data_IF_531646954378
#
_entry.id   IF_531646954378
#
_cell.length_a   1.000
_cell.length_b   1.000
_cell.length_c   1.000
_cell.angle_alpha   90.00
_cell.angle_beta   90.00
_cell.angle_gamma   90.00
#
_symmetry.space_group_name_H-M   'P 1'
#
loop_
_entity.id
_entity.type
_entity.pdbx_description
1 polymer ?
#
# COMPACT_ATOMS: atom_id res chain seq x y z
N UNK A 1 40.22 -99.71 36.95
CA UNK A 1 38.87 -98.25 36.71
C UNK A 1 39.10 -97.14 35.68
N UNK A 2 38.25 -96.59 34.88
CA UNK A 2 36.31 -96.41 35.61
C UNK A 2 35.90 -96.51 34.41
N UNK A 3 34.65 -96.69 34.01
CA UNK A 3 33.59 -95.90 33.16
C UNK A 3 32.26 -96.55 33.50
N UNK A 4 31.51 -95.65 34.08
CA UNK A 4 30.05 -95.83 34.94
C UNK A 4 29.32 -94.98 33.32
N UNK A 5 28.25 -96.34 33.10
CA UNK A 5 27.29 -95.71 32.21
C UNK A 5 26.71 -94.25 32.33
N UNK A 6 27.03 -93.46 31.39
CA UNK A 6 26.29 -92.03 31.54
C UNK A 6 24.99 -91.36 31.92
N UNK A 7 24.93 -90.82 32.89
CA UNK A 7 23.68 -90.09 33.37
C UNK A 7 22.05 -90.12 32.47
N UNK A 8 21.36 -90.03 32.40
CA UNK A 8 19.61 -90.01 31.88
C UNK A 8 20.04 -88.55 31.48
N UNK A 9 19.60 -88.82 29.94
CA UNK A 9 19.21 -86.91 29.56
C UNK A 9 18.56 -86.55 30.60
N UNK A 10 18.56 -85.15 30.60
CA UNK A 10 17.85 -84.23 31.26
C UNK A 10 16.66 -84.18 30.50
N UNK A 11 15.82 -84.19 31.41
CA UNK A 11 14.42 -83.67 31.08
C UNK A 11 14.50 -82.21 30.55
N UNK A 12 13.80 -81.64 29.44
CA UNK A 12 13.64 -81.03 28.25
C UNK A 12 12.44 -80.12 28.39
N UNK A 13 11.02 -80.96 29.39
CA UNK A 13 10.05 -80.94 29.19
C UNK A 13 9.52 -79.42 29.10
N UNK A 14 9.96 -78.67 30.73
CA UNK A 14 9.68 -77.56 31.40
C UNK A 14 10.17 -76.46 30.99
N UNK A 15 11.56 -76.80 29.89
CA UNK A 15 11.69 -75.62 28.80
C UNK A 15 11.24 -75.71 27.87
N UNK A 16 10.59 -76.96 26.80
CA UNK A 16 10.17 -76.44 26.10
C UNK A 16 8.61 -75.94 26.46
N UNK A 17 7.55 -76.11 27.35
CA UNK A 17 7.06 -75.46 28.35
C UNK A 17 6.96 -74.16 28.38
N UNK A 18 7.78 -73.56 28.96
CA UNK A 18 8.79 -71.81 29.11
C UNK A 18 8.55 -71.37 27.79
N UNK A 19 9.27 -72.09 26.91
CA UNK A 19 9.92 -71.52 25.10
C UNK A 19 7.88 -71.58 24.63
N UNK A 20 7.41 -71.85 24.49
CA UNK A 20 5.87 -72.21 23.97
C UNK A 20 4.94 -71.03 24.57
N UNK A 21 5.21 -70.49 26.12
CA UNK A 21 5.02 -69.87 27.03
C UNK A 21 4.73 -68.19 26.33
N UNK A 22 6.35 -68.32 26.36
CA UNK A 22 7.10 -66.52 26.00
C UNK A 22 6.77 -66.54 24.18
N UNK A 23 6.68 -67.46 23.31
CA UNK A 23 6.36 -67.50 22.21
C UNK A 23 5.06 -66.46 22.24
N UNK A 24 4.40 -67.21 23.16
CA UNK A 24 2.57 -66.83 22.95
C UNK A 24 2.51 -65.39 23.69
N UNK A 25 3.48 -65.39 24.51
CA UNK A 25 2.78 -63.59 25.21
C UNK A 25 3.87 -62.88 24.43
N UNK A 26 5.01 -63.06 23.66
CA UNK A 26 5.62 -62.50 22.61
C UNK A 26 4.36 -62.29 21.38
N UNK A 27 3.48 -63.26 20.58
CA UNK A 27 2.91 -62.93 20.23
C UNK A 27 1.52 -62.21 20.26
N UNK A 28 0.97 -62.52 21.58
CA UNK A 28 -0.20 -61.43 22.18
C UNK A 28 0.70 -60.13 22.35
N UNK A 29 1.51 -59.82 22.97
CA UNK A 29 2.64 -58.44 23.23
C UNK A 29 2.75 -57.97 21.49
N UNK A 30 2.76 -58.56 20.35
CA UNK A 30 3.38 -57.63 19.03
C UNK A 30 1.52 -58.00 18.61
N UNK A 31 0.26 -58.49 18.90
CA UNK A 31 -0.90 -58.00 18.53
C UNK A 31 -1.14 -56.67 18.92
N UNK A 32 -1.14 -56.91 20.07
CA UNK A 32 -0.84 -55.60 21.02
C UNK A 32 -0.69 -53.77 20.40
N UNK A 33 0.71 -54.44 20.09
CA UNK A 33 1.41 -53.21 19.98
C UNK A 33 1.09 -52.71 18.05
N UNK A 34 0.60 -53.77 16.98
CA UNK A 34 0.16 -53.80 15.75
C UNK A 34 -1.20 -52.77 15.61
N UNK A 35 -2.14 -53.39 17.15
CA UNK A 35 -3.75 -52.82 17.19
C UNK A 35 -3.38 -51.19 17.64
N UNK A 36 -2.71 -51.34 18.50
CA UNK A 36 -2.37 -49.60 19.18
C UNK A 36 -1.62 -48.89 18.25
N UNK A 37 -1.17 -49.18 17.47
CA UNK A 37 -0.30 -48.82 16.31
C UNK A 37 -1.06 -48.07 15.37
N UNK A 38 -1.99 -49.07 14.54
CA UNK A 38 -3.27 -48.87 13.97
C UNK A 38 -4.39 -47.68 14.64
N UNK A 39 -4.64 -47.85 16.02
CA UNK A 39 -5.09 -46.87 16.58
C UNK A 39 -4.76 -45.48 16.59
N UNK A 40 -3.32 -45.14 16.79
CA UNK A 40 -2.57 -44.15 16.54
C UNK A 40 -2.60 -43.32 15.61
N UNK A 41 -2.36 -44.16 14.38
CA UNK A 41 -2.47 -44.24 12.80
C UNK A 41 -4.18 -43.05 12.39
N UNK A 42 -4.96 -43.86 12.93
CA UNK A 42 -6.52 -43.01 12.46
C UNK A 42 -6.67 -42.14 13.34
N UNK A 43 -6.40 -42.17 14.66
CA UNK A 43 -6.20 -41.20 15.55
C UNK A 43 -5.36 -39.52 15.05
N UNK A 44 -4.02 -39.93 14.62
CA UNK A 44 -2.69 -39.07 14.19
C UNK A 44 -3.34 -38.85 12.66
N UNK A 45 -4.00 -39.01 11.89
CA UNK A 45 -4.55 -38.82 10.30
C UNK A 45 -5.71 -38.03 10.45
N UNK A 46 -7.06 -38.54 11.49
CA UNK A 46 -8.29 -37.37 11.64
C UNK A 46 -7.41 -36.22 12.12
N UNK A 47 -6.08 -36.33 13.17
CA UNK A 47 -5.95 -34.96 13.83
C UNK A 47 -5.63 -33.96 12.74
N UNK A 48 -4.83 -34.63 11.65
CA UNK A 48 -3.82 -34.04 10.55
C UNK A 48 -4.74 -33.98 9.53
N UNK A 49 -5.94 -34.49 9.10
CA UNK A 49 -6.94 -34.32 8.11
C UNK A 49 -7.59 -33.06 8.81
N UNK A 50 -8.24 -32.54 10.04
CA UNK A 50 -9.11 -30.85 10.91
C UNK A 50 -8.20 -30.20 10.32
N UNK A 51 -6.40 -30.40 10.74
CA UNK A 51 -5.72 -29.37 10.49
C UNK A 51 -5.45 -28.98 9.15
N UNK A 52 -5.27 -29.97 8.19
CA UNK A 52 -5.10 -29.58 6.86
C UNK A 52 -6.41 -28.86 6.18
N UNK A 53 -7.41 -29.87 6.72
CA UNK A 53 -8.74 -28.65 5.99
C UNK A 53 -8.80 -27.61 6.58
N UNK A 54 -8.26 -26.84 7.23
CA UNK A 54 -8.06 -25.61 7.65
C UNK A 54 -6.75 -24.64 7.13
N UNK A 55 -5.73 -25.08 7.18
CA UNK A 55 -4.92 -24.60 6.88
C UNK A 55 -4.88 -24.50 4.92
N UNK A 56 -4.40 -25.32 4.33
CA UNK A 56 -4.67 -25.64 2.84
C UNK A 56 -5.65 -24.24 2.39
N UNK A 57 -7.00 -24.49 2.71
CA UNK A 57 -7.86 -23.21 2.46
C UNK A 57 -7.51 -21.71 1.94
N UNK A 58 -6.97 -21.88 3.78
CA UNK A 58 -6.60 -20.87 4.14
C UNK A 58 -4.71 -20.15 3.51
N UNK A 59 -4.32 -21.09 3.15
CA UNK A 59 -3.14 -20.87 2.63
C UNK A 59 -3.52 -19.94 0.83
N UNK A 60 -4.42 -20.76 0.36
CA UNK A 60 -5.05 -21.02 -1.13
C UNK A 60 -5.54 -19.73 -0.95
N UNK A 61 -6.61 -19.13 -0.41
CA UNK A 61 -7.39 -17.65 -0.24
C UNK A 61 -6.22 -16.98 0.08
N UNK A 62 -5.01 -16.68 0.34
CA UNK A 62 -4.34 -15.70 0.89
C UNK A 62 -2.75 -15.67 -0.16
N UNK A 63 -2.75 -16.58 -0.86
CA UNK A 63 -2.27 -16.72 -1.94
C UNK A 63 -3.35 -16.02 -3.65
N UNK A 64 -4.04 -16.18 -3.66
CA UNK A 64 -5.35 -15.82 -4.12
C UNK A 64 -5.38 -14.41 -4.30
N UNK A 65 -6.22 -14.21 -3.04
CA UNK A 65 -5.58 -12.35 -2.62
C UNK A 65 -4.92 -12.25 -2.79
N UNK A 66 -3.48 -12.14 -2.53
CA UNK A 66 -1.99 -11.80 -2.82
C UNK A 66 -1.68 -11.66 -4.21
N UNK A 67 -2.54 -12.53 -5.40
CA UNK A 67 -2.42 -12.42 -6.87
C UNK A 67 -3.56 -11.04 -7.27
N UNK A 68 -4.56 -10.89 -6.19
CA UNK A 68 -5.73 -10.04 -6.95
C UNK A 68 -5.33 -8.29 -6.38
N UNK A 69 -4.78 -8.79 -5.18
CA UNK A 69 -3.75 -7.36 -4.62
C UNK A 69 -2.89 -6.29 -5.80
N UNK A 70 -1.98 -7.74 -6.01
CA UNK A 70 -1.16 -7.21 -7.11
C UNK A 70 -1.64 -6.75 -8.63
N UNK A 71 -2.14 -7.69 -9.00
CA UNK A 71 -2.85 -7.48 -10.53
C UNK A 71 -3.93 -5.76 -10.32
N UNK A 72 -4.28 -5.74 -9.37
CA UNK A 72 -5.09 -4.53 -8.75
C UNK A 72 -3.92 -3.67 -8.93
N UNK A 73 -3.02 -3.40 -8.30
CA UNK A 73 -1.69 -3.00 -7.86
C UNK A 73 -1.23 -1.91 -9.52
N UNK A 74 -0.43 -3.30 -10.27
CA UNK A 74 -0.02 -3.43 -11.26
C UNK A 74 -0.98 -2.34 -12.45
N UNK A 75 -2.21 -3.07 -12.13
CA UNK A 75 -3.17 -2.74 -13.68
C UNK A 75 -4.07 -1.32 -13.15
N UNK A 76 -4.51 -0.81 -12.06
CA UNK A 76 -5.54 0.18 -11.57
C UNK A 76 -4.31 0.99 -11.08
N UNK A 77 -3.29 0.65 -10.17
CA UNK A 77 -2.63 1.76 -8.98
C UNK A 77 -1.23 2.58 -9.86
N UNK A 78 -0.23 1.08 -10.34
CA UNK A 78 0.60 1.93 -10.97
C UNK A 78 0.48 2.91 -12.51
N UNK A 79 -0.58 2.58 -13.53
CA UNK A 79 -0.56 3.55 -13.76
C UNK A 79 -0.84 5.31 -13.74
N UNK A 80 -1.77 5.01 -12.49
CA UNK A 80 -2.36 6.50 -11.86
C UNK A 80 -0.83 7.05 -11.06
N UNK A 81 -0.17 5.88 -10.44
CA UNK A 81 1.45 6.83 -9.65
C UNK A 81 2.30 7.27 -11.28
N UNK A 82 2.42 6.30 -11.81
CA UNK A 82 3.22 6.59 -13.28
C UNK A 82 2.50 8.55 -13.54
N UNK A 83 1.52 8.57 -13.91
CA UNK A 83 0.88 9.47 -14.27
C UNK A 83 0.65 10.46 -13.34
N UNK A 84 0.74 10.35 -12.56
CA UNK A 84 0.42 11.60 -10.88
C UNK A 84 2.18 12.24 -11.47
N UNK A 85 3.36 11.52 -11.22
CA UNK A 85 4.71 11.83 -11.79
C UNK A 85 4.97 12.66 -13.02
N UNK A 86 4.24 12.15 -14.05
CA UNK A 86 4.67 12.85 -15.17
C UNK A 86 3.51 14.29 -14.86
N UNK A 87 2.47 14.19 -14.51
CA UNK A 87 1.92 15.60 -14.08
C UNK A 87 3.09 16.30 -13.37
N UNK A 88 3.57 15.82 -12.13
CA UNK A 88 4.12 16.73 -11.05
C UNK A 88 5.69 17.04 -11.88
N UNK A 89 6.36 16.21 -12.92
CA UNK A 89 7.09 16.95 -13.86
C UNK A 89 6.87 17.88 -14.60
N UNK A 90 5.71 17.90 -15.43
CA UNK A 90 5.21 18.91 -16.43
C UNK A 90 4.54 19.76 -15.86
N UNK A 91 4.39 19.84 -14.62
CA UNK A 91 3.28 20.52 -13.54
C UNK A 91 3.85 22.18 -14.06
N UNK A 92 5.23 22.70 -13.55
CA UNK A 92 5.92 23.96 -13.65
C UNK A 92 6.18 24.15 -14.91
N UNK A 93 4.97 25.11 -16.19
CA UNK A 93 5.37 25.49 -16.95
C UNK A 93 5.32 26.96 -17.58
N UNK A 94 6.03 26.96 -18.26
CA UNK A 94 5.63 28.49 -19.30
C UNK A 94 4.61 28.98 -19.44
N UNK A 95 3.83 27.75 -20.35
CA UNK A 95 2.54 27.87 -20.50
C UNK A 95 1.38 27.86 -19.48
N UNK A 96 1.86 27.04 -18.84
CA UNK A 96 0.99 27.23 -17.65
C UNK A 96 1.15 28.88 -16.60
N UNK A 97 2.15 28.64 -16.09
CA UNK A 97 2.48 30.04 -15.80
C UNK A 97 1.56 31.11 -16.67
N UNK A 98 2.15 31.39 -17.82
CA UNK A 98 1.03 32.27 -18.31
C UNK A 98 -0.45 32.33 -18.25
N UNK A 99 -1.15 31.02 -18.17
CA UNK A 99 -2.65 30.83 -18.16
C UNK A 99 -2.91 31.71 -16.80
N UNK A 100 -2.37 30.77 -15.61
CA UNK A 100 -2.08 31.19 -14.22
C UNK A 100 -2.01 32.97 -13.86
N UNK A 101 -0.82 33.83 -14.64
CA UNK A 101 -0.90 35.00 -14.91
C UNK A 101 -1.79 36.09 -15.67
N UNK A 102 -2.23 35.49 -16.55
CA UNK A 102 -3.56 36.01 -17.26
C UNK A 102 -5.07 35.79 -16.27
N UNK A 103 -5.08 34.85 -15.60
CA UNK A 103 -6.35 34.34 -14.87
C UNK A 103 -6.02 35.86 -13.74
N UNK A 104 -5.01 35.64 -12.92
CA UNK A 104 -4.60 36.75 -11.66
C UNK A 104 -5.20 38.23 -12.34
N UNK A 105 -4.00 38.50 -13.33
CA UNK A 105 -4.04 39.83 -14.35
C UNK A 105 -5.79 40.49 -14.04
N UNK A 106 -6.53 39.06 -15.29
CA UNK A 106 -7.75 40.00 -15.48
C UNK A 106 -8.54 39.94 -14.40
N UNK A 107 -8.34 39.26 -12.53
CA UNK A 107 -9.11 39.37 -11.65
C UNK A 107 -9.31 40.78 -11.12
N UNK A 108 -7.41 41.33 -11.05
CA UNK A 108 -7.32 42.55 -10.89
C UNK A 108 -7.59 43.37 -11.98
N UNK A 109 -7.96 43.49 -12.96
CA UNK A 109 -8.50 44.23 -13.82
C UNK A 109 -9.89 44.60 -13.77
N UNK A 110 -11.02 43.46 -13.40
CA UNK A 110 -12.08 43.50 -13.10
C UNK A 110 -12.53 43.97 -11.80
N UNK A 111 -11.77 44.04 -11.06
CA UNK A 111 -11.89 44.90 -9.55
C UNK A 111 -11.71 46.23 -9.71
N UNK A 112 -10.73 46.30 -10.40
CA UNK A 112 -10.04 47.95 -10.87
C UNK A 112 -10.86 48.72 -11.37
N UNK A 113 -11.66 48.01 -12.55
CA UNK A 113 -12.93 48.81 -13.77
C UNK A 113 -14.21 48.51 -12.64
N UNK A 114 -14.56 47.94 -11.99
CA UNK A 114 -15.62 47.96 -10.82
C UNK A 114 -15.68 49.26 -9.79
N UNK A 115 -14.34 49.46 -9.40
CA UNK A 115 -14.13 50.41 -8.42
C UNK A 115 -14.19 51.94 -8.76
N UNK A 116 -13.51 52.18 -10.55
CA UNK A 116 -13.92 52.75 -11.16
C UNK A 116 -15.27 53.14 -11.52
N UNK A 117 -16.26 52.39 -11.82
CA UNK A 117 -17.20 52.98 -12.50
C UNK A 117 -17.97 53.15 -11.14
N UNK A 118 -17.44 52.52 -9.54
CA UNK A 118 -17.99 53.36 -8.48
C UNK A 118 -17.89 54.74 -7.90
N UNK A 119 -16.16 54.88 -8.36
CA UNK A 119 -16.08 56.19 -8.05
C UNK A 119 -16.56 57.02 -9.31
N UNK A 120 -16.92 56.77 -10.33
CA UNK A 120 -17.43 57.49 -11.50
C UNK A 120 -19.18 58.28 -11.16
N UNK A 121 -19.68 57.31 -10.81
CA UNK A 121 -21.39 57.21 -10.25
C UNK A 121 -21.20 58.32 -9.10
N UNK A 122 -20.43 58.15 -8.17
CA UNK A 122 -19.81 58.99 -7.01
C UNK A 122 -19.84 60.33 -7.17
N UNK A 123 -18.50 60.58 -8.07
CA UNK A 123 -18.36 61.88 -8.78
C UNK A 123 -19.74 62.41 -9.65
N UNK A 124 -20.59 61.64 -10.12
CA UNK A 124 -21.78 62.13 -11.03
C UNK A 124 -23.02 62.67 -10.08
N UNK A 125 -22.81 62.48 -8.92
CA UNK A 125 -24.15 62.06 -7.92
C UNK A 125 -23.45 63.56 -7.17
N UNK A 126 -22.25 63.96 -7.21
CA UNK A 126 -21.99 65.33 -6.82
C UNK A 126 -22.36 66.36 -7.14
N UNK A 127 -22.11 65.68 -8.69
CA UNK A 127 -22.07 66.99 -9.73
C UNK A 127 -20.72 67.60 -9.98
N UNK A 128 -19.37 66.60 -9.92
CA UNK A 128 -18.27 67.17 -10.25
C UNK A 128 -18.26 66.65 -11.49
N UNK A 129 -17.72 67.36 -12.35
CA UNK A 129 -17.57 66.86 -14.01
C UNK A 129 -16.25 65.96 -14.44
N UNK A 130 -15.95 64.77 -14.50
CA UNK A 130 -15.09 63.87 -14.43
C UNK A 130 -14.10 64.27 -15.93
N UNK A 131 -14.04 65.25 -16.51
CA UNK A 131 -13.50 65.87 -17.13
C UNK A 131 -12.00 66.73 -16.74
N UNK A 132 -12.38 67.54 -15.54
CA UNK A 132 -11.72 68.44 -14.35
C UNK A 132 -9.88 67.74 -14.19
N UNK A 133 -9.18 68.79 -14.45
CA UNK A 133 -8.04 68.55 -14.45
C UNK A 133 -7.27 67.66 -12.89
N UNK A 134 -8.39 68.25 -11.68
CA UNK A 134 -8.25 67.42 -10.42
C UNK A 134 -8.86 65.78 -10.81
N UNK A 135 -9.56 65.48 -11.31
CA UNK A 135 -10.08 64.06 -11.47
C UNK A 135 -9.45 63.18 -12.41
N UNK A 136 -8.58 64.03 -13.64
CA UNK A 136 -7.86 63.69 -14.41
C UNK A 136 -6.18 63.04 -13.38
N UNK A 137 -5.99 63.34 -12.58
CA UNK A 137 -4.38 63.33 -11.74
C UNK A 137 -5.12 61.91 -11.13
N UNK A 138 -6.14 62.19 -10.49
CA UNK A 138 -6.36 60.90 -9.45
C UNK A 138 -6.99 59.63 -10.47
N UNK A 139 -7.36 59.53 -11.81
CA UNK A 139 -7.49 58.74 -12.78
C UNK A 139 -6.09 58.05 -13.21
N UNK A 140 -4.63 59.12 -13.21
CA UNK A 140 -3.65 59.01 -13.68
C UNK A 140 -2.76 57.37 -12.14
N UNK A 141 -3.53 58.10 -11.15
CA UNK A 141 -2.93 57.29 -10.03
C UNK A 141 -3.89 56.22 -9.33
N UNK A 142 -4.97 56.10 -9.92
CA UNK A 142 -5.73 54.57 -10.42
C UNK A 142 -5.38 54.01 -11.12
N UNK A 143 -4.88 54.29 -12.92
CA UNK A 143 -4.11 53.41 -13.73
C UNK A 143 -2.83 53.23 -13.24
N UNK A 144 -1.84 53.50 -12.44
CA UNK A 144 -0.24 53.31 -11.44
C UNK A 144 -0.90 52.53 -10.58
N UNK A 145 -1.62 52.65 -9.50
CA UNK A 145 -2.07 51.33 -8.61
C UNK A 145 -2.62 49.96 -9.21
N UNK A 146 -3.52 50.42 -10.59
CA UNK A 146 -4.05 48.82 -11.16
C UNK A 146 -2.71 48.19 -11.82
N UNK A 147 -1.52 49.11 -12.68
CA UNK A 147 -0.84 48.78 -13.16
C UNK A 147 0.37 47.94 -12.52
N UNK A 148 0.39 48.17 -10.87
CA UNK A 148 1.59 47.99 -9.99
C UNK A 148 0.68 46.79 -9.09
N UNK A 149 -0.43 46.34 -9.22
CA UNK A 149 -1.18 45.45 -8.49
C UNK A 149 -1.24 44.29 -9.49
N UNK A 150 -1.47 44.72 -10.70
CA UNK A 150 -1.31 43.37 -11.99
C UNK A 150 0.07 42.77 -12.19
N UNK A 151 1.04 43.33 -11.88
CA UNK A 151 2.29 43.02 -11.83
C UNK A 151 2.55 42.35 -10.49
N UNK A 152 2.16 42.74 -9.66
CA UNK A 152 2.21 42.05 -8.30
C UNK A 152 1.36 40.78 -7.97
N UNK A 153 0.38 40.61 -8.96
CA UNK A 153 -1.15 39.63 -8.95
C UNK A 153 0.28 38.87 -9.73
N UNK A 154 0.59 38.82 -11.58
CA UNK A 154 1.33 38.02 -12.04
C UNK A 154 2.60 37.29 -11.33
N UNK A 155 3.22 38.23 -10.55
CA UNK A 155 4.35 37.78 -9.87
C UNK A 155 3.99 37.11 -8.81
N UNK A 156 3.60 37.21 -7.89
CA UNK A 156 2.89 36.12 -6.60
C UNK A 156 1.89 34.91 -7.73
N UNK A 157 1.64 35.21 -8.57
CA UNK A 157 0.81 33.94 -9.85
C UNK A 157 1.99 32.87 -10.20
N UNK A 158 3.44 33.29 -10.41
CA UNK A 158 4.13 32.20 -10.84
C UNK A 158 5.18 31.89 -9.13
N UNK A 159 5.23 32.64 -8.11
CA UNK A 159 5.39 31.55 -7.04
C UNK A 159 4.67 30.70 -6.32
N UNK A 160 2.88 30.76 -7.29
CA UNK A 160 2.26 29.81 -6.66
C UNK A 160 2.62 28.34 -7.41
N UNK A 161 2.01 28.85 -8.91
CA UNK A 161 2.78 27.70 -9.73
C UNK A 161 3.76 27.15 -9.40
N UNK A 162 5.03 27.75 -8.67
CA UNK A 162 6.36 27.03 -8.33
C UNK A 162 6.57 26.39 -7.39
N UNK A 163 5.50 26.78 -6.57
CA UNK A 163 5.63 26.34 -5.19
C UNK A 163 4.80 24.88 -5.32
N UNK A 164 3.57 25.12 -5.70
CA UNK A 164 2.71 23.63 -6.68
C UNK A 164 3.68 22.64 -7.07
N UNK A 165 4.17 23.17 -7.74
CA UNK A 165 4.85 22.37 -8.58
C UNK A 165 5.70 21.75 -7.97
N UNK A 166 6.52 22.46 -7.12
CA UNK A 166 7.73 21.53 -5.98
C UNK A 166 7.02 20.69 -4.65
N UNK A 167 5.95 20.82 -4.74
CA UNK A 167 5.14 20.54 -3.62
C UNK A 167 4.67 18.83 -4.07
N UNK A 168 4.87 19.26 -5.55
CA UNK A 168 3.70 17.78 -5.97
C UNK A 168 5.22 16.96 -6.73
N UNK A 169 5.98 17.88 -6.96
CA UNK A 169 7.55 17.18 -7.16
C UNK A 169 7.91 16.24 -5.74
N UNK A 170 7.62 17.20 -4.67
CA UNK A 170 8.24 16.49 -3.27
C UNK A 170 7.20 14.93 -2.84
N UNK A 171 5.49 15.34 -3.21
CA UNK A 171 5.28 14.28 -3.07
C UNK A 171 5.60 13.06 -3.43
N UNK A 172 5.52 13.12 -5.64
CA UNK A 172 5.86 12.12 -6.12
C UNK A 172 7.66 11.37 -5.54
N UNK A 173 7.90 12.09 -4.86
CA UNK A 173 9.60 11.76 -4.36
C UNK A 173 9.14 10.81 -2.97
N UNK A 174 8.08 11.29 -1.99
CA UNK A 174 7.95 10.17 -1.20
C UNK A 174 7.13 8.99 -1.68
N UNK A 175 6.33 8.92 -2.61
CA UNK A 175 5.99 7.81 -3.06
C UNK A 175 6.53 7.03 -3.36
N UNK A 176 7.70 7.47 -4.49
CA UNK A 176 8.95 6.48 -4.77
C UNK A 176 9.63 5.90 -3.81
N UNK A 177 9.88 6.79 -2.51
CA UNK A 177 10.18 6.27 -1.27
C UNK A 177 9.73 5.34 -0.73
N UNK A 178 8.17 5.37 -0.87
CA UNK A 178 7.35 3.99 0.24
C UNK A 178 7.43 3.11 -0.52
N UNK A 179 7.35 2.66 -2.44
CA UNK A 179 7.36 1.60 -3.03
C UNK A 179 7.88 0.64 -2.53
N UNK A 180 9.52 0.68 -2.14
CA UNK A 180 10.59 -0.20 -1.87
C UNK A 180 10.27 -0.99 -0.68
N UNK A 181 9.47 -0.06 0.23
CA UNK A 181 8.58 -0.55 1.71
C UNK A 181 7.87 -1.94 1.68
N UNK A 182 6.65 -1.28 1.20
CA UNK A 182 5.43 -1.67 0.29
C UNK A 182 5.85 -3.28 -0.37
N UNK A 183 6.41 -3.14 -1.47
CA UNK A 183 7.16 -4.38 -2.09
C UNK A 183 7.51 -5.46 -1.29
N UNK A 184 8.69 -4.51 -0.32
CA UNK A 184 9.10 -6.02 0.71
C UNK A 184 8.01 -6.09 1.90
N UNK A 185 7.12 -5.72 2.19
CA UNK A 185 6.13 -6.15 3.22
C UNK A 185 5.34 -7.13 2.38
N UNK A 186 4.82 -7.33 1.21
CA UNK A 186 3.73 -7.81 0.67
C UNK A 186 4.79 -9.02 0.14
N UNK A 187 5.78 -9.21 -0.24
CA UNK A 187 6.86 -10.09 -0.51
C UNK A 187 7.27 -10.95 0.55
N UNK A 188 7.23 -10.26 2.30
CA UNK A 188 7.58 -10.67 3.37
C UNK A 188 6.45 -11.82 3.73
N UNK A 189 5.78 -11.41 3.85
CA UNK A 189 3.79 -12.19 3.90
C UNK A 189 3.49 -13.29 3.19
N UNK A 190 3.82 -12.71 1.97
CA UNK A 190 3.77 -14.24 1.30
C UNK A 190 4.78 -15.44 0.84
N UNK A 191 6.27 -14.83 1.42
CA UNK A 191 7.54 -15.87 1.66
C UNK A 191 7.05 -16.78 3.26
N UNK A 192 6.59 -15.99 4.24
CA UNK A 192 7.01 -16.14 5.59
C UNK A 192 5.26 -16.79 5.63
N UNK A 193 4.33 -17.17 4.73
CA UNK A 193 3.33 -18.45 4.82
C UNK A 193 3.57 -19.51 4.02
N UNK A 194 4.83 -19.58 3.22
CA UNK A 194 5.33 -20.94 3.38
C UNK A 194 5.87 -21.58 3.64
#
# INVERSE_FOLDING_TARGET
MCCSDPPPPPDLGPMAEASTEVARIAQETQREQLAWAREQDTMNRATLQTVLDVQLPAMQDQFENAREDRERWENVFRPLEDQFIAEAQAYDTPERREEYRARATAGVTQAFDASRRNALQRLEGYGIDPSESRSQALDIGVRTAQAAATAGAASQSDVRVEERGRQLRGQAIQLGRGLPGQVGAQYSGAVGAG
#
